data_IF_200508294017
#
_entry.id   IF_200508294017
#
_cell.length_a   1.000
_cell.length_b   1.000
_cell.length_c   1.000
_cell.angle_alpha   90.00
_cell.angle_beta   90.00
_cell.angle_gamma   90.00
#
_symmetry.space_group_name_H-M   'P 1'
#
loop_
_entity.id
_entity.type
_entity.pdbx_description
1 polymer ?
#
# COMPACT_ATOMS: atom_id res chain seq x y z
N UNK A 1 -12.08 5.89 23.09
CA UNK A 1 -11.07 6.04 21.81
C UNK A 1 -11.02 4.51 20.89
N UNK A 2 -11.22 3.54 21.84
CA UNK A 2 -11.04 2.05 21.01
C UNK A 2 -12.52 1.80 20.51
N UNK A 3 -13.53 2.64 20.18
CA UNK A 3 -14.35 2.26 19.72
C UNK A 3 -14.74 2.59 18.49
N UNK A 4 -13.75 3.56 17.81
CA UNK A 4 -13.09 4.00 16.11
C UNK A 4 -12.75 2.68 15.32
N UNK A 5 -11.80 1.78 16.21
CA UNK A 5 -10.87 1.30 15.36
C UNK A 5 -11.50 -0.60 14.82
N UNK A 6 -12.81 -0.59 15.60
CA UNK A 6 -13.67 -1.55 15.30
C UNK A 6 -14.59 -1.62 14.73
N UNK A 7 -15.29 -0.11 13.81
CA UNK A 7 -15.86 0.26 12.89
C UNK A 7 -15.34 -0.11 11.22
N UNK A 8 -13.88 0.51 11.19
CA UNK A 8 -13.09 0.07 10.41
C UNK A 8 -12.46 -1.24 9.52
N UNK A 9 -12.55 -1.86 10.61
CA UNK A 9 -12.31 -3.23 10.46
C UNK A 9 -14.02 -4.14 9.84
N UNK A 10 -14.88 -3.56 10.36
CA UNK A 10 -15.94 -4.66 9.65
C UNK A 10 -16.11 -4.62 7.78
N UNK A 11 -16.03 -3.04 7.86
CA UNK A 11 -15.71 -2.70 6.28
C UNK A 11 -14.75 -2.94 5.32
N UNK A 12 -13.92 -3.76 6.22
CA UNK A 12 -12.65 -4.19 5.13
C UNK A 12 -12.63 -5.36 4.86
N UNK A 13 -13.48 -6.30 5.57
CA UNK A 13 -13.93 -8.03 5.48
C UNK A 13 -14.83 -7.74 4.42
N UNK A 14 -15.56 -7.17 3.94
CA UNK A 14 -16.82 -7.04 3.09
C UNK A 14 -16.00 -6.97 1.79
N UNK A 15 -14.81 -6.13 1.91
CA UNK A 15 -14.50 -5.70 0.30
C UNK A 15 -13.33 -6.81 0.36
N UNK A 16 -12.63 -7.43 1.28
CA UNK A 16 -11.95 -8.31 1.04
C UNK A 16 -12.00 -9.96 -0.04
N UNK A 17 -13.26 -10.41 0.26
CA UNK A 17 -14.01 -11.07 -0.32
C UNK A 17 -14.18 -10.98 -1.85
N UNK A 18 -13.57 -9.83 -2.25
CA UNK A 18 -14.05 -9.51 -4.09
C UNK A 18 -12.56 -9.22 -4.54
N UNK A 19 -11.47 -9.74 -4.04
CA UNK A 19 -10.06 -9.31 -5.29
C UNK A 19 -9.87 -10.84 -5.92
N UNK A 20 -9.57 -10.91 -7.21
CA UNK A 20 -9.17 -12.09 -8.18
C UNK A 20 -7.20 -11.94 -7.89
N UNK A 21 -6.74 -12.75 -7.49
CA UNK A 21 -5.18 -13.11 -7.08
C UNK A 21 -4.99 -13.00 -9.18
N UNK A 22 -3.73 -12.31 -9.31
CA UNK A 22 -3.27 -12.37 -10.68
C UNK A 22 -1.54 -11.99 -10.23
N UNK A 23 -1.44 -12.77 -10.64
CA UNK A 23 0.15 -13.03 -10.67
C UNK A 23 0.50 -12.56 -12.22
N UNK A 24 1.44 -11.55 -12.17
CA UNK A 24 1.90 -11.25 -13.55
C UNK A 24 3.11 -10.05 -13.50
N UNK A 25 4.36 -11.31 -14.28
CA UNK A 25 5.54 -10.53 -14.32
C UNK A 25 5.48 -9.84 -15.46
N UNK A 26 4.23 -8.32 -15.48
CA UNK A 26 4.79 -7.61 -16.86
C UNK A 26 6.16 -6.88 -16.33
N UNK A 27 6.57 -6.24 -17.43
CA UNK A 27 7.62 -5.43 -17.40
C UNK A 27 6.78 -3.97 -16.95
N UNK A 28 7.65 -3.25 -15.62
CA UNK A 28 7.72 -2.09 -15.30
C UNK A 28 6.56 -0.91 -16.53
N UNK A 29 5.51 -0.51 -16.48
CA UNK A 29 4.51 -0.04 -17.50
C UNK A 29 6.08 1.33 -17.36
N UNK A 30 6.28 1.79 -19.15
CA UNK A 30 6.95 2.73 -18.49
C UNK A 30 6.37 4.12 -17.82
N UNK A 31 5.50 4.50 -17.97
CA UNK A 31 4.31 5.47 -17.07
C UNK A 31 3.52 5.15 -16.22
N UNK A 32 2.95 5.16 -15.21
CA UNK A 32 1.50 4.95 -14.34
C UNK A 32 1.56 6.24 -13.97
N UNK A 33 0.13 6.46 -14.22
CA UNK A 33 -0.43 7.62 -13.29
C UNK A 33 -0.61 8.08 -11.90
N UNK A 34 -0.43 8.96 -11.57
CA UNK A 34 -0.33 9.30 -10.43
C UNK A 34 -1.55 8.78 -9.60
N UNK A 35 -2.99 8.80 -10.13
CA UNK A 35 -3.93 7.65 -9.67
C UNK A 35 -3.20 6.31 -9.42
N UNK A 36 -2.73 5.71 -10.19
CA UNK A 36 -2.40 4.56 -10.74
C UNK A 36 -1.52 3.99 -9.48
N UNK A 37 -0.41 4.79 -9.03
CA UNK A 37 0.73 4.78 -8.52
C UNK A 37 0.25 4.49 -6.89
N UNK A 38 -0.13 5.62 -6.49
CA UNK A 38 -1.64 5.68 -5.11
C UNK A 38 -2.67 3.96 -5.24
N UNK A 39 -2.98 3.95 -5.93
CA UNK A 39 -3.78 2.52 -6.00
C UNK A 39 -2.68 1.16 -5.54
N UNK A 40 -2.00 1.46 -6.31
CA UNK A 40 -0.68 0.24 -6.27
C UNK A 40 0.08 0.43 -4.93
N UNK A 41 0.57 1.61 -4.79
CA UNK A 41 1.10 1.64 -3.10
C UNK A 41 -0.13 0.88 -2.66
N UNK A 42 -1.13 1.65 -2.21
CA UNK A 42 -2.43 1.14 -0.75
C UNK A 42 -2.45 -0.41 -1.36
N UNK A 43 -2.72 -0.75 -2.32
CA UNK A 43 -2.73 -2.17 -2.32
C UNK A 43 -1.40 -3.42 -1.83
N UNK A 44 -0.29 -2.64 -1.84
CA UNK A 44 1.00 -3.52 -1.66
C UNK A 44 1.08 -3.14 0.21
N UNK A 45 0.55 -2.05 0.44
CA UNK A 45 0.58 -1.67 1.95
C UNK A 45 -0.42 -2.52 2.35
N UNK A 46 -1.49 -2.99 1.86
CA UNK A 46 -2.73 -3.72 2.53
C UNK A 46 -1.97 -5.39 2.51
N UNK A 47 -1.24 -5.57 1.33
CA UNK A 47 -0.39 -6.80 1.43
C UNK A 47 0.29 -6.92 2.35
N UNK A 48 1.58 -6.43 2.50
CA UNK A 48 2.62 -6.67 3.53
C UNK A 48 1.74 -6.16 4.87
N UNK A 49 1.13 -5.43 5.32
CA UNK A 49 0.64 -4.89 6.38
C UNK A 49 -0.15 -6.79 7.25
N UNK A 50 -0.88 -7.37 6.40
CA UNK A 50 -1.55 -8.65 6.33
C UNK A 50 -0.21 -9.89 6.68
N UNK A 51 0.79 -9.40 5.67
CA UNK A 51 1.87 -10.81 5.96
C UNK A 51 2.51 -10.46 7.38
N UNK A 52 3.02 -9.25 7.68
CA UNK A 52 3.43 -8.96 9.20
C UNK A 52 2.61 -8.24 9.95
N UNK A 53 1.19 -8.55 9.84
CA UNK A 53 0.67 -7.85 11.41
C UNK A 53 0.50 -6.78 11.39
N UNK A 54 1.39 -5.26 10.57
CA UNK A 54 1.42 -4.37 11.54
C UNK A 54 0.04 -3.87 10.69
N UNK A 55 -0.47 -2.86 11.82
CA UNK A 55 -1.52 -1.81 11.18
C UNK A 55 -0.76 -0.97 9.77
N UNK A 56 -1.86 -1.00 8.90
CA UNK A 56 -1.63 -0.33 7.92
C UNK A 56 -1.19 1.14 8.21
N UNK A 57 -1.74 2.12 8.84
CA UNK A 57 -1.47 3.30 8.89
C UNK A 57 0.24 3.54 9.73
N UNK A 58 0.37 2.69 10.47
CA UNK A 58 1.99 2.48 10.80
C UNK A 58 2.94 2.04 9.69
N UNK A 59 2.74 1.21 9.21
CA UNK A 59 2.93 0.57 7.60
C UNK A 59 3.43 2.50 6.62
N UNK A 60 2.25 2.94 6.54
CA UNK A 60 2.30 4.45 5.73
C UNK A 60 3.11 5.25 6.56
N UNK A 61 3.42 5.47 8.00
CA UNK A 61 3.92 5.82 8.96
C UNK A 61 5.60 5.51 8.63
N UNK A 62 6.38 4.07 8.70
CA UNK A 62 7.53 4.02 8.33
C UNK A 62 7.75 3.90 7.02
N UNK A 63 7.20 3.80 5.53
CA UNK A 63 7.22 4.40 4.59
C UNK A 63 7.83 6.21 4.10
N UNK A 64 7.13 6.25 5.07
CA UNK A 64 7.78 8.35 5.36
C UNK A 64 8.86 8.36 5.91
N UNK A 65 9.25 7.79 6.94
CA UNK A 65 10.18 7.85 7.88
C UNK A 65 11.56 7.51 6.83
N UNK A 66 10.99 6.08 5.59
CA UNK A 66 12.29 5.66 5.01
C UNK A 66 12.90 6.38 3.66
N UNK A 67 11.31 6.37 3.11
CA UNK A 67 11.58 7.28 1.73
C UNK A 67 11.47 8.37 1.38
N UNK A 68 11.24 9.19 3.03
CA UNK A 68 10.66 10.87 3.16
C UNK A 68 9.60 11.26 2.15
N UNK A 69 8.72 12.20 2.12
CA UNK A 69 8.27 13.20 1.48
C UNK A 69 6.84 12.90 2.71
N UNK A 70 5.59 13.50 1.63
CA UNK A 70 4.49 13.93 2.49
C UNK A 70 3.81 12.41 2.26
N UNK A 71 2.38 12.80 3.09
CA UNK A 71 1.52 12.02 2.79
C UNK A 71 1.16 11.31 1.47
N UNK A 72 0.30 10.49 1.10
CA UNK A 72 0.09 9.71 -0.49
C UNK A 72 -0.71 10.51 -1.11
N UNK A 73 -1.35 11.52 -0.81
CA UNK A 73 -2.31 12.11 -1.49
C UNK A 73 -1.41 13.37 -2.05
N UNK A 74 -0.30 13.50 -0.98
CA UNK A 74 0.48 15.09 -1.40
C UNK A 74 1.44 14.37 -2.33
N UNK A 75 2.06 12.68 -2.02
CA UNK A 75 3.50 12.34 -2.97
C UNK A 75 3.62 12.52 -3.85
N UNK A 76 4.71 12.95 -4.36
CA UNK A 76 5.35 12.67 -5.83
C UNK A 76 5.23 12.26 -6.33
N UNK A 77 5.03 11.59 -7.94
CA UNK A 77 5.71 10.41 -8.48
C UNK A 77 6.59 9.49 -8.21
N UNK A 78 7.72 10.23 -8.07
CA UNK A 78 9.09 10.15 -7.54
C UNK A 78 9.09 9.17 -6.21
N UNK A 79 8.77 9.73 -5.02
CA UNK A 79 8.54 9.19 -3.88
C UNK A 79 7.11 8.23 -3.87
N UNK A 80 5.91 8.14 -4.36
CA UNK A 80 5.25 7.04 -4.74
C UNK A 80 5.96 6.02 -5.33
N UNK A 81 6.86 6.17 -6.47
CA UNK A 81 7.65 4.79 -6.75
C UNK A 81 8.80 4.28 -5.88
N UNK A 82 9.09 5.14 -5.24
CA UNK A 82 10.29 4.44 -4.24
C UNK A 82 10.04 3.51 -2.95
N UNK A 83 8.61 4.28 -2.74
CA UNK A 83 7.34 3.49 -1.80
C UNK A 83 7.32 2.33 -2.25
N UNK A 84 6.77 2.48 -3.80
CA UNK A 84 6.31 0.81 -4.09
C UNK A 84 7.49 0.09 -4.41
N UNK A 85 8.79 0.79 -4.15
CA UNK A 85 9.85 -0.62 -4.89
C UNK A 85 10.48 -1.15 -3.92
N UNK A 86 10.29 -0.35 -3.00
CA UNK A 86 10.53 -1.00 -1.24
C UNK A 86 9.70 -1.92 -0.92
N UNK A 87 8.28 -1.69 -1.24
CA UNK A 87 7.16 -2.82 -0.68
C UNK A 87 6.95 -3.79 -1.68
N UNK A 88 7.23 -3.61 -3.00
CA UNK A 88 8.04 -4.85 -3.74
C UNK A 88 8.90 -5.91 -3.47
N UNK A 89 9.85 -5.05 -2.97
CA UNK A 89 11.15 -5.84 -2.42
C UNK A 89 10.68 -6.85 -1.11
N UNK A 90 9.99 -6.08 -0.32
CA UNK A 90 9.67 -6.75 1.21
C UNK A 90 8.39 -7.55 0.95
N UNK A 91 7.89 -7.49 -0.04
CA UNK A 91 6.62 -8.42 -0.27
C UNK A 91 6.70 -9.77 -0.68
N UNK A 92 7.73 -10.04 -1.27
CA UNK A 92 8.29 -10.95 -2.31
C UNK A 92 9.30 -11.61 -1.44
N UNK A 93 9.81 -11.07 -0.32
CA UNK A 93 10.53 -11.76 0.79
C UNK A 93 9.88 -12.75 1.59
#
# INVERSE_FOLDING_TARGET
>A
LMQRQSRQSRLREAREAATPAQTTTLPEPLHRTLREQRQLLNSLVGVYARQTGEPHGAVHAELRRLCGGPAVAQATVTQLQSRIDLLRRRVRA
#
